data_IF_229299892779
#
_entry.id   IF_229299892779
#
_cell.length_a   1.000
_cell.length_b   1.000
_cell.length_c   1.000
_cell.angle_alpha   90.00
_cell.angle_beta   90.00
_cell.angle_gamma   90.00
#
_symmetry.space_group_name_H-M   'P 1'
#
loop_
_entity.id
_entity.type
_entity.pdbx_description
1 polymer ?
#
# COMPACT_ATOMS: atom_id res chain seq x y z
N UNK A 1 -15.25 -4.88 -3.58
CA UNK A 1 -15.06 -5.90 -3.51
C UNK A 1 -15.11 -6.78 -5.21
N UNK A 2 -14.43 -7.24 -5.02
CA UNK A 2 -14.00 -8.33 -6.33
C UNK A 2 -14.01 -9.48 -5.90
N UNK A 3 -14.81 -10.37 -6.83
CA UNK A 3 -14.92 -12.00 -6.62
C UNK A 3 -14.53 -12.81 -8.07
N UNK A 4 -13.04 -13.29 -7.93
CA UNK A 4 -12.74 -14.47 -8.77
C UNK A 4 -13.53 -15.36 -8.56
N UNK A 5 -14.42 -16.08 -9.76
CA UNK A 5 -14.72 -17.38 -9.71
C UNK A 5 -13.54 -17.95 -10.74
N UNK A 6 -13.37 -19.02 -10.29
CA UNK A 6 -12.45 -20.29 -11.11
C UNK A 6 -13.35 -20.80 -12.02
N UNK A 7 -13.31 -20.82 -13.46
CA UNK A 7 -14.56 -21.16 -14.35
C UNK A 7 -14.32 -23.21 -13.51
N UNK A 8 -15.51 -23.59 -13.18
CA UNK A 8 -16.16 -24.61 -13.06
C UNK A 8 -15.92 -25.37 -13.90
N UNK A 9 -14.70 -26.50 -14.37
CA UNK A 9 -15.30 -27.66 -16.06
C UNK A 9 -16.27 -28.40 -14.90
N UNK A 10 -17.07 -28.89 -15.01
CA UNK A 10 -17.99 -29.54 -14.81
C UNK A 10 -17.48 -30.95 -15.82
N UNK A 11 -16.76 -31.77 -15.53
CA UNK A 11 -16.77 -33.09 -15.72
C UNK A 11 -15.34 -33.07 -15.57
N UNK A 12 -15.42 -33.98 -14.86
CA UNK A 12 -14.28 -34.34 -13.94
C UNK A 12 -13.46 -35.67 -14.87
N UNK A 13 -12.59 -35.22 -15.34
CA UNK A 13 -11.60 -36.34 -15.83
C UNK A 13 -10.53 -37.06 -14.79
N UNK A 14 -11.02 -36.41 -13.59
CA UNK A 14 -10.65 -37.26 -12.05
C UNK A 14 -11.39 -38.41 -11.74
N UNK A 15 -12.49 -38.57 -12.74
CA UNK A 15 -13.46 -40.21 -12.69
C UNK A 15 -12.95 -41.15 -12.95
N UNK A 16 -11.42 -41.08 -14.03
CA UNK A 16 -10.74 -42.10 -14.78
C UNK A 16 -10.00 -42.99 -13.40
N UNK A 17 -10.57 -44.49 -13.41
CA UNK A 17 -9.74 -44.85 -12.58
C UNK A 17 -8.48 -45.60 -12.47
N UNK A 18 -7.56 -44.97 -13.78
CA UNK A 18 -6.45 -44.99 -14.13
C UNK A 18 -5.74 -43.78 -14.19
N UNK A 19 -6.65 -42.72 -13.52
CA UNK A 19 -5.62 -41.63 -13.60
C UNK A 19 -5.07 -41.05 -11.84
N UNK A 20 -4.02 -41.01 -12.14
CA UNK A 20 -2.75 -40.55 -11.36
C UNK A 20 -3.07 -39.10 -10.61
N UNK A 21 -3.58 -39.20 -9.18
CA UNK A 21 -3.60 -37.15 -8.38
C UNK A 21 -2.40 -36.76 -8.17
N UNK A 22 -1.82 -35.63 -9.03
CA UNK A 22 -0.89 -35.07 -8.80
C UNK A 22 -0.07 -34.67 -7.35
N UNK A 23 0.46 -35.05 -6.80
CA UNK A 23 0.88 -34.25 -5.18
C UNK A 23 0.72 -32.97 -4.57
N UNK A 24 0.97 -32.55 -5.46
CA UNK A 24 1.09 -30.50 -5.71
C UNK A 24 0.96 -29.91 -6.50
N UNK A 25 -0.01 -28.94 -6.61
CA UNK A 25 -0.17 -27.86 -7.55
C UNK A 25 -0.12 -26.66 -7.02
N UNK A 26 0.69 -25.62 -8.02
CA UNK A 26 0.74 -24.16 -7.73
C UNK A 26 0.28 -23.46 -8.92
N UNK A 27 -0.51 -22.37 -8.37
CA UNK A 27 -1.14 -20.89 -9.46
C UNK A 27 -1.00 -19.80 -8.64
N UNK A 28 -0.21 -19.09 -9.20
CA UNK A 28 -0.65 -18.05 -9.09
C UNK A 28 -1.25 -17.02 -9.67
N UNK A 29 -1.87 -16.15 -8.73
CA UNK A 29 -2.70 -15.02 -9.60
C UNK A 29 -2.46 -13.77 -10.29
N UNK A 30 -2.94 -13.08 -11.45
CA UNK A 30 -2.91 -11.79 -11.54
C UNK A 30 -2.26 -10.86 -10.69
N UNK A 31 -1.51 -10.00 -11.03
CA UNK A 31 -0.80 -8.95 -9.51
C UNK A 31 -2.27 -7.60 -9.72
N UNK A 32 -2.93 -7.99 -8.45
CA UNK A 32 -3.98 -6.68 -8.26
C UNK A 32 -3.82 -5.43 -7.68
N UNK A 33 -4.08 -4.75 -8.04
CA UNK A 33 -4.00 -3.22 -7.59
C UNK A 33 -5.18 -2.51 -6.95
N UNK A 34 -6.61 -3.23 -7.02
CA UNK A 34 -7.76 -2.71 -6.83
C UNK A 34 -8.25 -1.18 -7.61
N UNK A 35 -7.55 -1.03 -9.09
CA UNK A 35 -8.17 0.13 -9.56
C UNK A 35 -7.14 1.11 -9.54
N UNK A 36 -6.82 1.25 -8.62
CA UNK A 36 -6.03 2.71 -7.78
C UNK A 36 -4.33 1.89 -7.64
N UNK A 37 -3.85 2.06 -8.93
CA UNK A 37 -1.97 1.26 -8.92
C UNK A 37 -1.14 2.38 -7.78
N UNK A 38 -1.45 3.66 -7.83
CA UNK A 38 -0.52 4.43 -7.31
C UNK A 38 -1.02 4.56 -5.23
N UNK A 39 -2.02 3.79 -4.71
CA UNK A 39 -2.32 4.27 -3.83
C UNK A 39 -2.34 2.69 -2.66
N UNK A 40 -0.84 3.08 -1.46
CA UNK A 40 -0.95 2.02 -0.71
C UNK A 40 -2.45 1.79 -0.05
N UNK A 41 -2.84 0.41 0.24
CA UNK A 41 -3.71 -0.51 0.57
C UNK A 41 -2.84 -1.42 2.29
N UNK A 42 -4.05 -1.30 2.87
CA UNK A 42 -3.91 -2.50 3.76
C UNK A 42 -4.49 -3.80 3.10
N UNK A 43 -4.21 -4.66 3.31
CA UNK A 43 -4.56 -5.86 3.10
C UNK A 43 -4.86 -6.30 4.81
N UNK A 44 -6.42 -6.94 4.96
CA UNK A 44 -6.55 -7.41 5.97
C UNK A 44 -7.18 -8.84 5.88
N UNK A 45 -7.65 -9.34 5.25
CA UNK A 45 -8.68 -10.66 5.12
C UNK A 45 -8.22 -11.02 3.78
N UNK A 46 -8.27 -12.70 3.68
CA UNK A 46 -8.86 -13.40 2.45
C UNK A 46 -9.71 -14.69 2.83
N UNK A 47 -10.63 -14.48 1.95
CA UNK A 47 -12.29 -15.47 2.47
C UNK A 47 -11.93 -16.57 1.25
N UNK A 48 -11.79 -17.63 1.18
CA UNK A 48 -11.62 -18.51 0.77
C UNK A 48 -12.80 -19.74 0.75
N UNK A 49 -13.65 -19.89 -0.17
CA UNK A 49 -14.28 -21.01 -0.77
C UNK A 49 -14.18 -21.95 -1.41
N UNK A 50 -14.26 -23.59 -0.62
CA UNK A 50 -13.51 -24.27 -1.25
C UNK A 50 -14.15 -25.76 -0.54
N UNK A 51 -13.30 -27.44 -1.22
CA UNK A 51 -14.21 -28.19 -0.83
C UNK A 51 -13.34 -29.31 -0.91
N UNK A 52 -13.32 -30.55 -0.06
CA UNK A 52 -12.71 -31.97 0.01
C UNK A 52 -10.98 -31.15 0.13
N UNK A 53 -10.97 -30.45 1.44
CA UNK A 53 -9.83 -30.39 2.78
C UNK A 53 -10.10 -31.44 3.55
N UNK A 54 -9.04 -31.75 4.00
CA UNK A 54 -8.54 -32.76 5.25
C UNK A 54 -8.92 -33.98 4.85
N UNK A 55 -9.15 -34.89 5.61
CA UNK A 55 -9.28 -36.33 5.72
C UNK A 55 -8.27 -36.64 5.86
N UNK A 56 -8.39 -38.28 5.77
CA UNK A 56 -7.08 -38.98 5.44
C UNK A 56 -5.96 -39.04 4.58
N UNK A 57 -5.91 -38.36 3.48
CA UNK A 57 -5.55 -37.56 2.72
C UNK A 57 -4.42 -36.23 2.74
N UNK A 58 -4.83 -35.62 3.96
CA UNK A 58 -4.00 -34.61 4.50
C UNK A 58 -4.57 -33.50 3.52
N UNK A 59 -5.42 -33.29 2.91
CA UNK A 59 -5.42 -32.37 1.65
C UNK A 59 -5.94 -31.05 2.29
N UNK A 60 -4.54 -30.25 1.77
CA UNK A 60 -4.60 -28.61 2.26
C UNK A 60 -4.37 -27.68 1.29
N UNK A 61 -4.71 -26.51 1.63
CA UNK A 61 -4.35 -25.53 0.19
C UNK A 61 -3.40 -24.21 1.51
N UNK A 62 -2.10 -24.48 0.63
CA UNK A 62 -1.18 -23.09 1.56
C UNK A 62 -1.61 -22.09 0.32
N UNK A 63 -1.61 -20.73 1.20
CA UNK A 63 -1.62 -19.49 0.25
C UNK A 63 -0.64 -18.53 0.86
N UNK A 64 0.24 -18.48 0.28
CA UNK A 64 1.02 -17.06 0.32
C UNK A 64 0.98 -15.99 -0.86
N UNK A 65 1.82 -14.93 -0.76
CA UNK A 65 1.76 -13.78 -0.92
C UNK A 65 2.82 -12.42 -1.03
N UNK A 66 3.09 -11.91 -2.43
CA UNK A 66 3.92 -10.94 -2.39
C UNK A 66 3.35 -9.70 -2.62
N UNK A 67 4.10 -8.54 -1.96
CA UNK A 67 3.68 -6.82 -2.37
C UNK A 67 4.48 -6.35 -3.36
N UNK A 68 3.86 -5.35 -4.16
CA UNK A 68 4.86 -4.47 -4.78
C UNK A 68 5.73 -5.21 -5.97
N UNK A 69 5.47 -5.92 -6.53
CA UNK A 69 6.46 -6.90 -7.86
C UNK A 69 6.78 -8.06 -6.85
N UNK A 70 7.60 -7.47 -5.58
CA UNK A 70 7.61 -9.31 -4.64
C UNK A 70 7.21 -10.06 -5.31
N UNK A 71 8.03 -11.30 -5.24
CA UNK A 71 7.91 -12.73 -5.75
C UNK A 71 6.20 -12.67 -4.87
N UNK A 72 5.34 -13.41 -5.28
CA UNK A 72 4.24 -14.04 -4.59
C UNK A 72 4.51 -15.32 -3.43
N UNK A 73 5.69 -15.78 -3.12
CA UNK A 73 5.96 -16.62 -2.51
C UNK A 73 6.84 -15.97 -1.34
N UNK A 74 6.76 -14.95 -1.21
CA UNK A 74 7.26 -14.03 0.05
C UNK A 74 6.87 -14.25 1.31
N UNK A 75 5.51 -14.14 1.70
CA UNK A 75 4.95 -14.12 2.91
C UNK A 75 4.07 -15.91 2.72
N UNK A 76 3.72 -16.35 3.84
CA UNK A 76 2.91 -17.12 4.14
C UNK A 76 1.44 -16.46 4.87
N UNK A 77 0.51 -16.91 3.90
CA UNK A 77 -0.96 -16.34 4.92
C UNK A 77 -1.05 -17.04 5.67
N UNK A 78 -1.24 -18.61 5.09
CA UNK A 78 -1.51 -19.06 6.02
C UNK A 78 -1.75 -20.53 5.41
N UNK A 79 -2.82 -21.77 5.61
CA UNK A 79 -2.67 -23.13 5.23
C UNK A 79 -4.44 -23.46 5.81
N UNK A 80 -5.12 -23.90 4.48
CA UNK A 80 -6.56 -24.06 4.84
C UNK A 80 -6.58 -26.03 4.78
N UNK A 81 -7.55 -25.74 5.54
CA UNK A 81 -7.99 -27.49 5.49
C UNK A 81 -7.15 -28.15 6.64
N UNK A 82 -6.36 -27.59 7.36
CA UNK A 82 -5.47 -28.10 8.64
C UNK A 82 -6.28 -28.35 10.27
N UNK A 83 -7.18 -26.94 10.22
CA UNK A 83 -7.87 -27.22 11.74
C UNK A 83 -8.71 -27.00 11.54
N UNK A 84 -9.60 -26.69 10.30
CA UNK A 84 -11.03 -27.02 9.76
C UNK A 84 -11.17 -27.44 8.43
N UNK A 85 -12.33 -28.50 8.10
CA UNK A 85 -12.91 -28.98 6.70
C UNK A 85 -14.11 -28.10 6.57
N UNK A 86 -13.98 -26.79 6.81
CA UNK A 86 -15.13 -25.80 6.94
C UNK A 86 -15.14 -25.38 5.37
N UNK A 87 -16.14 -25.53 4.34
CA UNK A 87 -16.12 -24.94 3.40
C UNK A 87 -16.04 -23.48 2.79
N UNK A 88 -15.76 -22.74 4.06
CA UNK A 88 -15.61 -21.25 3.93
C UNK A 88 -14.43 -21.04 4.73
N UNK A 89 -13.02 -20.72 4.88
CA UNK A 89 -12.38 -20.21 5.63
C UNK A 89 -11.75 -19.11 5.57
N UNK A 90 -11.51 -18.26 6.71
CA UNK A 90 -10.65 -16.93 5.97
C UNK A 90 -9.26 -17.08 6.99
N UNK A 91 -8.24 -16.37 6.25
CA UNK A 91 -7.36 -16.45 6.35
C UNK A 91 -6.96 -14.43 6.82
N UNK A 92 -5.92 -14.12 7.64
CA UNK A 92 -5.63 -12.61 8.70
C UNK A 92 -4.61 -12.34 7.91
N UNK A 93 -4.08 -11.46 7.21
CA UNK A 93 -3.14 -10.61 6.63
C UNK A 93 -1.87 -10.32 8.17
N UNK A 94 -2.45 -10.05 9.52
CA UNK A 94 -2.11 -9.93 11.07
C UNK A 94 -1.22 -11.36 11.43
N UNK A 95 -1.75 -12.56 10.65
CA UNK A 95 -1.66 -13.88 11.18
C UNK A 95 -0.24 -14.71 10.11
N UNK A 96 -0.04 -13.87 8.95
CA UNK A 96 1.04 -14.50 8.15
C UNK A 96 2.41 -14.44 8.91
N UNK A 97 3.46 -15.01 7.73
CA UNK A 97 4.91 -15.10 8.49
C UNK A 97 5.34 -15.09 7.07
N UNK A 98 6.62 -14.65 7.38
CA UNK A 98 7.58 -14.30 6.67
C UNK A 98 8.60 -15.57 6.06
N UNK A 99 9.15 -16.00 5.12
CA UNK A 99 9.94 -17.10 4.64
C UNK A 99 10.27 -17.88 5.74
N UNK A 100 11.04 -17.30 6.69
CA UNK A 100 11.86 -18.23 8.13
C UNK A 100 10.49 -18.71 9.51
N UNK A 101 9.54 -18.34 8.75
CA UNK A 101 8.27 -18.98 9.84
C UNK A 101 8.25 -17.44 11.12
N UNK A 102 8.57 -16.36 11.17
CA UNK A 102 8.30 -15.07 11.86
C UNK A 102 7.16 -14.77 11.55
N UNK A 103 6.57 -14.39 12.71
CA UNK A 103 5.48 -12.98 12.66
C UNK A 103 5.87 -11.90 11.48
N UNK A 104 5.00 -11.88 10.72
CA UNK A 104 5.17 -10.24 9.99
C UNK A 104 4.63 -9.16 10.50
N UNK A 105 5.24 -7.71 10.79
CA UNK A 105 4.66 -6.43 11.10
C UNK A 105 3.69 -5.94 10.33
N UNK A 106 2.39 -6.26 10.71
CA UNK A 106 0.95 -6.05 9.78
C UNK A 106 1.46 -4.47 9.33
N UNK A 107 2.42 -3.52 9.90
CA UNK A 107 2.10 -1.78 9.57
C UNK A 107 2.64 -1.98 7.93
N UNK A 108 3.60 -3.14 7.93
CA UNK A 108 4.69 -2.81 6.47
C UNK A 108 4.58 -4.08 5.62
N UNK A 109 4.37 -5.43 6.00
CA UNK A 109 4.15 -6.31 5.36
C UNK A 109 2.93 -6.80 4.62
N UNK A 110 2.07 -5.82 5.35
CA UNK A 110 0.90 -6.41 4.79
C UNK A 110 0.40 -5.03 4.28
N UNK A 111 0.71 -3.98 3.69
CA UNK A 111 0.83 -3.21 3.02
C UNK A 111 1.58 -2.63 1.99
N UNK A 112 0.61 -2.17 0.88
CA UNK A 112 1.46 -2.22 -0.55
C UNK A 112 0.56 -1.69 -1.37
N UNK A 113 0.90 -1.66 -2.48
CA UNK A 113 0.22 -0.60 -3.62
C UNK A 113 -0.50 -2.06 -4.53
N UNK A 114 -0.03 -3.30 -4.49
CA UNK A 114 -0.32 -4.40 -5.05
C UNK A 114 0.05 -5.28 -4.15
N UNK A 115 -0.81 -6.47 -4.95
CA UNK A 115 -0.14 -7.95 -4.36
C UNK A 115 -0.53 -9.00 -5.26
N UNK A 116 0.31 -9.54 -5.39
CA UNK A 116 -0.07 -11.56 -6.48
C UNK A 116 -0.27 -12.26 -4.96
N UNK A 117 -0.96 -13.34 -5.23
CA UNK A 117 -0.88 -14.19 -4.06
C UNK A 117 -0.79 -15.47 -4.63
N UNK A 118 -0.35 -16.82 -4.58
CA UNK A 118 0.09 -18.00 -4.67
C UNK A 118 -0.76 -18.88 -3.84
N UNK A 119 -1.60 -20.06 -4.66
CA UNK A 119 -1.82 -21.19 -3.85
C UNK A 119 -1.63 -22.46 -4.25
N UNK A 120 -0.99 -23.04 -3.48
CA UNK A 120 -0.36 -24.17 -3.71
C UNK A 120 -1.42 -25.57 -3.22
N UNK A 121 -1.85 -26.09 -3.67
CA UNK A 121 -3.19 -27.42 -3.84
C UNK A 121 -2.47 -28.52 -3.71
N UNK A 122 -2.50 -29.36 -2.05
CA UNK A 122 -1.47 -30.29 -1.62
C UNK A 122 -2.60 -31.52 -1.14
N UNK A 123 -2.08 -32.62 -1.51
CA UNK A 123 -3.10 -33.91 -1.14
C UNK A 123 -1.53 -35.51 -0.66
N UNK A 124 -1.79 -35.68 0.57
CA UNK A 124 -0.78 -36.78 0.44
C UNK A 124 -0.96 -38.13 -0.34
N UNK A 125 -2.35 -38.40 -0.80
CA UNK A 125 -2.71 -39.67 -1.84
C UNK A 125 -2.29 -39.50 -3.08
N UNK A 126 -1.96 -40.45 -3.38
CA UNK A 126 -1.91 -40.35 -5.13
C UNK A 126 -2.55 -41.60 -5.74
N UNK A 127 -3.74 -42.09 -5.21
CA UNK A 127 -4.41 -43.18 -4.93
C UNK A 127 -4.96 -42.70 -5.97
N UNK A 128 -5.69 -43.72 -7.03
CA UNK A 128 -6.82 -43.50 -8.33
C UNK A 128 -7.98 -43.31 -7.73
N UNK A 129 -8.89 -42.29 -7.34
CA UNK A 129 -10.27 -41.99 -7.08
C UNK A 129 -10.21 -40.97 -5.90
N UNK A 130 -8.75 -40.72 -5.45
CA UNK A 130 -8.93 -39.38 -4.17
C UNK A 130 -9.03 -38.09 -5.25
N UNK A 131 -9.82 -37.24 -4.36
CA UNK A 131 -10.02 -36.11 -4.65
C UNK A 131 -9.30 -35.06 -4.32
N UNK A 132 -8.53 -34.09 -5.27
CA UNK A 132 -7.61 -32.95 -5.11
C UNK A 132 -8.48 -32.04 -3.96
N UNK A 133 -7.82 -31.21 -3.39
CA UNK A 133 -8.52 -29.96 -2.51
C UNK A 133 -8.98 -29.21 -4.06
N UNK A 134 -9.80 -28.39 -3.52
CA UNK A 134 -10.88 -27.59 -4.84
C UNK A 134 -10.97 -26.02 -4.35
N UNK A 135 -10.29 -25.05 -4.79
CA UNK A 135 -10.84 -24.06 -4.71
C UNK A 135 -11.80 -23.19 -5.96
N UNK A 136 -12.85 -22.80 -5.18
CA UNK A 136 -14.02 -22.11 -6.33
C UNK A 136 -13.95 -21.09 -6.00
N UNK A 137 -13.60 -19.94 -5.21
CA UNK A 137 -13.53 -18.80 -5.26
C UNK A 137 -12.79 -17.98 -4.05
N UNK A 138 -12.43 -16.81 -4.05
CA UNK A 138 -11.25 -16.51 -2.94
C UNK A 138 -11.87 -14.29 -3.20
N UNK A 139 -11.78 -14.21 -2.10
CA UNK A 139 -12.38 -13.09 -2.03
C UNK A 139 -11.67 -11.91 -1.11
N UNK A 140 -10.64 -11.27 -1.55
CA UNK A 140 -9.35 -9.90 -1.19
C UNK A 140 -10.21 -9.19 0.00
N UNK A 141 -10.02 -8.58 1.03
CA UNK A 141 -10.34 -7.19 1.90
C UNK A 141 -9.09 -6.66 1.98
N UNK A 142 -9.44 -5.09 1.52
CA UNK A 142 -8.19 -4.03 1.68
C UNK A 142 -9.12 -2.45 1.56
N UNK A 143 -8.30 -2.29 3.06
CA UNK A 143 -8.55 -0.80 2.96
C UNK A 143 -7.47 0.16 2.63
N UNK A 144 -7.81 1.35 1.69
CA UNK A 144 -7.10 2.15 1.37
C UNK A 144 -6.30 3.19 2.02
N UNK A 145 -5.12 3.22 2.31
CA UNK A 145 -4.09 4.02 2.86
C UNK A 145 -3.32 4.96 2.43
N UNK A 146 -4.21 6.14 2.20
CA UNK A 146 -3.52 7.42 1.67
C UNK A 146 -2.55 8.02 2.26
N UNK A 147 -1.27 8.26 1.65
CA UNK A 147 -0.10 8.84 2.51
C UNK A 147 -0.82 9.66 3.43
N UNK A 148 -0.14 9.90 4.86
CA UNK A 148 -0.36 11.32 5.51
C UNK A 148 0.93 11.99 5.12
N UNK A 149 0.23 13.29 4.35
CA UNK A 149 1.18 14.13 4.17
C UNK A 149 1.12 15.17 5.65
N UNK A 150 1.85 16.08 5.52
CA UNK A 150 2.11 16.94 6.55
C UNK A 150 2.03 18.06 5.60
N UNK A 151 1.23 19.57 6.52
CA UNK A 151 0.74 20.22 6.41
C UNK A 151 1.29 21.43 7.07
N UNK A 152 1.56 22.45 6.84
CA UNK A 152 2.34 23.65 7.64
C UNK A 152 1.51 25.12 7.20
N UNK A 153 1.60 25.93 7.89
CA UNK A 153 0.40 27.30 7.92
C UNK A 153 1.90 28.09 8.06
N UNK A 154 2.17 29.24 7.16
CA UNK A 154 3.38 29.91 7.30
C UNK A 154 2.58 30.27 7.11
N UNK A 155 3.10 32.30 7.88
CA UNK A 155 3.04 33.72 7.56
C UNK A 155 4.12 34.13 6.69
N UNK A 156 3.84 34.99 5.86
CA UNK A 156 4.88 35.43 5.30
C UNK A 156 4.95 36.65 4.86
N UNK A 157 5.61 37.65 5.16
CA UNK A 157 5.63 38.93 5.49
C UNK A 157 6.52 39.55 4.29
N UNK A 158 6.10 40.47 2.89
CA UNK A 158 6.41 40.97 2.13
C UNK A 158 6.38 42.39 2.21
N UNK A 159 7.31 43.40 2.21
CA UNK A 159 7.66 44.69 2.08
C UNK A 159 8.72 45.52 1.78
N UNK A 160 9.24 46.53 1.63
CA UNK A 160 10.16 47.18 1.14
C UNK A 160 11.02 47.66 2.59
N UNK A 161 10.73 47.35 3.66
CA UNK A 161 11.12 47.55 4.88
C UNK A 161 11.86 45.69 5.47
N UNK A 162 12.07 44.91 4.44
CA UNK A 162 12.35 43.78 5.03
C UNK A 162 13.98 43.48 5.08
N UNK A 163 14.58 43.19 6.54
CA UNK A 163 15.77 42.72 6.54
C UNK A 163 16.21 41.37 6.70
N UNK A 164 17.47 41.20 5.74
CA UNK A 164 17.51 39.94 5.45
C UNK A 164 18.81 39.48 7.54
N UNK A 165 18.61 37.73 7.19
CA UNK A 165 19.13 37.14 8.20
C UNK A 165 20.89 38.16 8.29
N UNK A 166 21.36 38.49 7.94
CA UNK A 166 22.75 39.33 7.61
C UNK A 166 22.70 40.60 7.77
N UNK A 167 21.20 41.32 8.33
CA UNK A 167 21.31 42.20 8.68
C UNK A 167 20.73 43.79 8.03
N UNK A 168 21.19 43.32 6.44
CA UNK A 168 21.26 44.09 5.29
C UNK A 168 19.73 44.46 4.98
N UNK A 169 19.20 45.93 4.39
CA UNK A 169 17.95 45.54 3.77
C UNK A 169 17.92 44.67 2.57
N UNK A 170 16.66 44.15 2.42
CA UNK A 170 16.46 43.46 1.16
C UNK A 170 16.68 44.12 0.07
N UNK A 171 17.02 44.05 -1.06
CA UNK A 171 17.27 44.83 -2.18
C UNK A 171 15.67 44.51 -2.95
N UNK A 172 15.08 43.63 -3.13
CA UNK A 172 13.83 43.19 -3.63
C UNK A 172 12.82 43.85 -3.18
N UNK A 173 12.50 44.99 -4.42
CA UNK A 173 11.12 45.22 -3.75
C UNK A 173 9.11 44.91 -3.54
N UNK A 174 8.77 45.00 -2.83
CA UNK A 174 7.86 44.88 -2.38
C UNK A 174 7.27 43.94 -3.52
N UNK A 175 6.51 44.49 -5.31
CA UNK A 175 5.86 44.20 -5.95
C UNK A 175 6.71 42.75 -6.82
N UNK A 176 7.95 42.55 -6.54
CA UNK A 176 9.11 41.50 -6.89
C UNK A 176 8.70 40.55 -6.16
N UNK A 177 8.56 40.23 -4.56
CA UNK A 177 8.21 39.88 -3.55
C UNK A 177 6.69 38.98 -4.25
N UNK A 178 5.92 39.84 -4.10
CA UNK A 178 4.61 39.57 -4.36
C UNK A 178 4.90 39.01 -6.00
N UNK A 179 5.53 39.26 -6.88
CA UNK A 179 5.41 38.24 -8.14
C UNK A 179 6.11 37.39 -8.15
N UNK A 180 7.62 36.80 -7.17
CA UNK A 180 8.14 35.45 -6.77
C UNK A 180 6.93 34.61 -5.98
N UNK A 181 6.49 35.02 -4.97
CA UNK A 181 5.16 34.55 -4.26
C UNK A 181 3.93 33.75 -5.24
N UNK A 182 3.55 34.44 -6.18
CA UNK A 182 3.18 34.38 -7.13
C UNK A 182 3.72 33.07 -8.11
N UNK A 183 4.48 33.40 -8.61
CA UNK A 183 5.64 32.26 -9.30
C UNK A 183 5.45 30.75 -8.40
N UNK A 184 6.45 31.07 -7.49
CA UNK A 184 6.02 29.95 -6.51
C UNK A 184 5.09 28.99 -6.30
N UNK A 185 3.06 29.86 -5.87
CA UNK A 185 1.81 28.99 -5.92
C UNK A 185 1.87 28.54 -7.37
N UNK A 186 1.61 28.92 -8.71
CA UNK A 186 1.85 28.31 -10.05
C UNK A 186 2.55 27.20 -10.47
N UNK A 187 3.79 27.04 -9.46
CA UNK A 187 4.80 25.99 -9.94
C UNK A 187 3.88 24.80 -9.98
N UNK A 188 4.40 23.89 -10.95
CA UNK A 188 3.61 22.23 -11.46
C UNK A 188 4.51 21.43 -10.65
N UNK A 189 5.85 22.01 -10.43
CA UNK A 189 6.89 20.99 -9.72
C UNK A 189 7.08 21.12 -8.20
N UNK A 190 7.05 20.18 -7.12
CA UNK A 190 7.57 20.75 -6.04
C UNK A 190 8.88 21.11 -5.82
N UNK A 191 8.81 21.80 -4.76
CA UNK A 191 9.72 23.49 -4.28
C UNK A 191 10.39 22.54 -3.23
N UNK A 192 11.35 23.03 -2.85
CA UNK A 192 12.20 22.29 -1.44
C UNK A 192 12.38 23.20 -0.50
N UNK A 193 11.65 22.96 0.74
CA UNK A 193 10.89 23.78 2.05
C UNK A 193 12.10 23.58 3.12
N UNK A 194 13.37 24.32 3.43
CA UNK A 194 13.88 24.20 5.08
C UNK A 194 13.18 24.42 5.70
N UNK A 195 13.00 23.98 6.94
CA UNK A 195 12.83 24.20 8.12
C UNK A 195 13.99 24.46 9.13
N UNK A 196 13.93 25.32 9.89
CA UNK A 196 14.88 25.08 10.72
C UNK A 196 14.57 25.45 11.97
N UNK A 197 13.28 25.08 12.35
CA UNK A 197 13.06 24.82 14.03
C UNK A 197 13.44 23.76 14.90
N UNK A 198 14.65 24.53 15.83
CA UNK A 198 15.15 23.73 17.08
C UNK A 198 14.31 22.99 17.38
N UNK A 199 13.94 21.80 17.94
CA UNK A 199 13.11 21.57 18.99
C UNK A 199 12.24 20.05 18.51
N UNK A 200 11.99 19.73 17.69
CA UNK A 200 11.33 18.75 17.35
C UNK A 200 11.76 17.67 16.15
N UNK A 201 12.06 16.52 17.47
CA UNK A 201 12.45 15.01 17.42
C UNK A 201 12.32 14.45 15.66
N UNK A 202 12.94 14.42 14.92
CA UNK A 202 12.50 13.94 13.44
C UNK A 202 12.74 14.60 12.31
N UNK A 203 13.21 16.18 12.84
CA UNK A 203 14.19 17.06 11.76
C UNK A 203 15.06 17.35 11.88
N UNK A 204 16.20 16.99 10.81
CA UNK A 204 17.41 17.08 10.84
C UNK A 204 17.81 18.70 10.17
N UNK A 205 18.53 19.16 10.81
CA UNK A 205 18.33 20.62 9.86
C UNK A 205 19.30 20.62 8.72
N UNK A 206 19.36 19.82 8.34
CA UNK A 206 19.73 19.32 7.46
C UNK A 206 18.45 18.67 6.09
N UNK A 207 17.96 18.39 6.00
CA UNK A 207 16.48 18.05 5.16
C UNK A 207 15.59 18.62 4.72
N UNK A 208 15.78 19.17 3.21
CA UNK A 208 14.93 19.80 2.89
C UNK A 208 13.80 19.02 2.45
N UNK A 209 12.16 19.41 2.47
CA UNK A 209 11.27 18.57 2.09
C UNK A 209 10.30 19.37 0.84
N UNK A 210 10.32 18.03 -0.41
CA UNK A 210 9.81 18.52 -0.87
C UNK A 210 8.29 19.07 -0.88
N UNK A 211 7.84 20.39 -1.06
CA UNK A 211 6.11 20.72 -0.67
C UNK A 211 5.86 21.39 -1.71
N UNK A 212 4.44 21.65 -1.88
CA UNK A 212 3.09 22.18 -2.57
C UNK A 212 2.53 23.28 -1.80
N UNK A 213 2.65 24.88 -2.17
CA UNK A 213 1.70 25.62 -1.73
C UNK A 213 0.05 25.44 -2.27
N UNK A 214 -0.27 24.79 -0.87
CA UNK A 214 -1.75 24.18 -1.56
C UNK A 214 -2.95 25.48 -1.08
N UNK A 215 -2.33 26.34 -0.66
CA UNK A 215 -3.56 27.99 -0.44
C UNK A 215 -2.51 28.62 -0.08
N UNK A 216 -3.09 29.82 -0.93
CA UNK A 216 -2.58 31.33 -0.16
C UNK A 216 -3.60 32.47 0.39
N UNK A 217 -3.35 33.02 1.33
CA UNK A 217 -4.57 34.17 1.67
C UNK A 217 -3.50 35.46 1.77
N UNK A 218 -3.86 36.68 1.43
CA UNK A 218 -3.71 37.72 2.29
C UNK A 218 -4.86 37.53 3.25
N UNK A 219 -3.79 37.94 4.46
CA UNK A 219 -4.05 38.59 5.45
C UNK A 219 -4.37 39.67 6.12
N UNK A 220 -3.23 40.22 5.62
CA UNK A 220 -3.13 41.98 6.11
C UNK A 220 -2.28 42.97 5.31
N UNK A 221 -2.60 43.65 5.15
CA UNK A 221 -2.62 44.98 4.27
C UNK A 221 -1.84 46.34 5.22
N UNK A 222 -0.03 46.09 4.94
CA UNK A 222 0.01 47.99 5.44
C UNK A 222 0.44 48.79 4.56
N UNK A 223 1.03 49.94 4.76
CA UNK A 223 1.13 50.78 4.07
C UNK A 223 2.14 50.70 3.34
N UNK A 224 3.22 49.97 4.28
CA UNK A 224 4.09 49.07 3.65
C UNK A 224 5.02 47.70 3.29
N UNK A 225 4.14 47.04 3.65
CA UNK A 225 3.51 45.52 3.85
C UNK A 225 2.66 45.40 3.58
N UNK A 226 2.77 43.61 3.45
CA UNK A 226 1.34 42.59 3.59
C UNK A 226 1.90 41.55 4.10
N UNK A 227 0.97 40.64 4.93
CA UNK A 227 0.73 39.64 4.81
C UNK A 227 0.19 37.85 4.55
N UNK A 228 0.62 37.42 4.16
CA UNK A 228 0.54 36.32 3.41
C UNK A 228 0.29 35.03 4.09
N UNK A 229 -0.41 33.98 4.60
CA UNK A 229 -0.87 33.12 4.98
C UNK A 229 -0.61 32.07 3.96
N UNK A 230 0.70 31.50 3.88
CA UNK A 230 0.43 30.48 3.31
C UNK A 230 0.18 28.70 3.81
N UNK A 231 -0.48 27.88 3.19
CA UNK A 231 -0.33 26.49 3.40
C UNK A 231 0.22 25.92 2.20
N UNK A 232 1.78 24.90 2.81
CA UNK A 232 2.07 24.35 2.44
C UNK A 232 2.05 22.65 2.58
N UNK A 233 1.97 22.24 1.93
CA UNK A 233 1.17 19.93 2.22
C UNK A 233 3.22 19.90 1.34
N UNK A 234 3.22 19.04 2.15
CA UNK A 234 4.44 17.56 1.68
C UNK A 234 3.87 17.59 0.26
N UNK A 235 5.00 17.32 -0.91
CA UNK A 235 4.43 16.66 -2.26
C UNK A 235 4.67 14.99 -2.08
N UNK A 236 3.93 14.30 -2.58
CA UNK A 236 3.76 12.72 -2.80
C UNK A 236 5.01 12.35 -3.48
N UNK A 237 6.51 12.36 -3.38
CA UNK A 237 7.74 12.39 -4.15
C UNK A 237 7.51 10.09 -4.67
N UNK A 238 6.79 9.35 -3.93
CA UNK A 238 6.77 8.23 -3.99
C UNK A 238 5.66 7.58 -5.09
N UNK A 239 5.72 8.49 -6.47
CA UNK A 239 5.02 8.35 -7.35
C UNK A 239 6.36 7.29 -8.57
#
# INVERSE_FOLDING_TARGET
MYRWTLPTRSAAPFIDAESTVVKSGTFDTSVWHGGVPGTSKAFLKLVCWMQDLGGSDSRKITVKYGLDGASSSTYTLGVLGVSSTSRVQTLYFNDATDSSGNDITPTTDAVGRSIQLQFTLETSSTSAGSEPPRLYAFELHSTLRPPKLKTWEVHVRVGEDMIQESGYYDPVSKTKQITDLDTLEDQVYPIYFKHTYDGHAGFDEESSISVQIADRERIAIGDEYEIHRLVIQEADTSA
#
